data_IF_709478830667
#
_entry.id   IF_709478830667
#
_cell.length_a   1.000
_cell.length_b   1.000
_cell.length_c   1.000
_cell.angle_alpha   90.00
_cell.angle_beta   90.00
_cell.angle_gamma   90.00
#
_symmetry.space_group_name_H-M   'P 1'
#
loop_
_entity.id
_entity.type
_entity.pdbx_description
1 polymer ?
#
# COMPACT_ATOMS: atom_id res chain seq x y z
N UNK A 1 67.62 33.76 20.78
CA UNK A 1 66.73 32.45 21.26
C UNK A 1 65.91 32.74 19.84
N UNK A 2 66.08 31.50 19.18
CA UNK A 2 64.80 31.87 17.79
C UNK A 2 63.31 30.88 17.91
N UNK A 3 62.51 31.06 18.54
CA UNK A 3 61.16 30.20 19.06
C UNK A 3 61.05 29.98 17.86
N UNK A 4 60.62 28.57 17.79
CA UNK A 4 60.12 27.66 16.21
C UNK A 4 58.68 28.14 16.53
N UNK A 5 57.93 28.63 15.60
CA UNK A 5 56.08 28.54 15.41
C UNK A 5 56.26 26.94 14.99
N UNK A 6 55.51 26.32 15.43
CA UNK A 6 55.18 24.67 14.96
C UNK A 6 53.69 25.56 14.72
N UNK A 7 53.87 25.56 12.71
CA UNK A 7 52.92 25.60 12.14
C UNK A 7 52.21 24.14 12.16
N UNK A 8 50.91 24.05 13.19
CA UNK A 8 49.66 23.29 12.98
C UNK A 8 49.16 23.37 11.81
N UNK A 9 49.60 22.35 10.93
CA UNK A 9 48.72 22.25 9.57
C UNK A 9 47.72 21.27 10.37
N UNK A 10 46.46 22.03 10.04
CA UNK A 10 44.76 21.45 10.03
C UNK A 10 45.14 20.12 8.73
N UNK A 11 45.39 19.27 9.88
CA UNK A 11 44.74 17.89 8.97
C UNK A 11 43.55 18.34 8.13
N UNK A 12 43.63 18.07 6.92
CA UNK A 12 42.04 17.89 5.88
C UNK A 12 41.90 16.80 6.52
N UNK A 13 40.87 16.51 7.65
CA UNK A 13 39.78 15.04 7.15
C UNK A 13 39.58 15.06 5.69
N UNK A 14 40.19 14.13 4.71
CA UNK A 14 39.39 13.70 4.13
C UNK A 14 38.25 13.05 4.23
N UNK A 15 37.14 14.49 4.27
CA UNK A 15 35.94 14.17 3.80
C UNK A 15 35.70 12.75 3.18
N UNK A 16 35.25 11.48 2.96
CA UNK A 16 35.84 10.06 2.68
C UNK A 16 34.07 10.55 1.36
N UNK A 17 34.41 11.40 0.66
CA UNK A 17 33.38 11.76 -0.59
C UNK A 17 33.67 10.19 -1.29
N UNK A 18 32.55 9.08 -1.67
CA UNK A 18 32.50 8.37 -2.00
C UNK A 18 32.98 8.70 -3.39
N UNK A 19 33.56 7.30 -4.13
CA UNK A 19 34.63 7.82 -5.29
C UNK A 19 33.85 7.14 -6.48
N UNK A 20 32.92 7.33 -7.02
CA UNK A 20 32.39 6.06 -7.98
C UNK A 20 33.06 5.59 -8.81
N UNK A 21 33.39 4.34 -9.67
CA UNK A 21 33.90 3.74 -10.34
C UNK A 21 33.91 3.97 -11.66
N UNK A 22 34.94 4.20 -12.21
CA UNK A 22 35.00 4.95 -13.83
C UNK A 22 34.59 4.49 -14.91
N UNK A 23 33.73 3.22 -14.35
CA UNK A 23 32.80 2.87 -15.76
C UNK A 23 31.11 3.50 -15.27
N UNK A 24 30.94 3.51 -13.97
CA UNK A 24 29.56 4.19 -13.62
C UNK A 24 29.62 6.04 -13.79
N UNK A 25 30.58 5.87 -13.96
CA UNK A 25 31.05 7.89 -14.59
C UNK A 25 31.06 8.14 -15.42
N UNK A 26 31.73 7.32 -16.62
CA UNK A 26 31.58 7.34 -17.98
C UNK A 26 29.63 6.63 -18.46
N UNK A 27 28.65 6.09 -17.84
CA UNK A 27 27.76 5.48 -17.95
C UNK A 27 26.92 6.95 -17.67
N UNK A 28 27.21 7.28 -16.60
CA UNK A 28 26.45 8.85 -15.77
C UNK A 28 26.27 10.07 -16.81
N UNK A 29 27.55 9.75 -17.67
CA UNK A 29 27.81 11.13 -18.81
C UNK A 29 27.59 10.82 -19.86
N UNK A 30 26.58 9.51 -20.25
CA UNK A 30 26.04 9.15 -21.27
C UNK A 30 24.80 9.05 -21.56
N UNK A 31 24.20 9.36 -22.63
CA UNK A 31 22.76 8.85 -23.24
C UNK A 31 22.09 7.94 -22.70
N UNK A 32 22.11 6.99 -21.56
CA UNK A 32 21.81 6.04 -20.99
C UNK A 32 20.12 5.60 -21.30
N UNK A 33 19.37 7.42 -21.19
CA UNK A 33 17.79 7.34 -20.90
C UNK A 33 17.15 7.08 -22.93
N UNK A 34 18.26 7.40 -23.49
CA UNK A 34 17.82 6.49 -24.78
C UNK A 34 17.99 5.67 -25.08
N UNK A 35 18.96 4.74 -24.94
CA UNK A 35 19.42 3.11 -25.21
C UNK A 35 18.02 2.68 -25.14
N UNK A 36 18.50 1.30 -25.45
CA UNK A 36 17.06 0.22 -25.67
C UNK A 36 16.62 -0.52 -24.10
N UNK A 37 15.36 -0.43 -24.00
CA UNK A 37 15.19 -1.07 -22.51
C UNK A 37 13.95 -1.90 -23.03
N UNK A 38 13.85 -2.70 -21.51
CA UNK A 38 13.01 -4.36 -22.16
C UNK A 38 11.41 -3.59 -22.31
N UNK A 39 11.05 -2.90 -21.46
CA UNK A 39 9.85 -2.32 -21.73
C UNK A 39 9.65 -0.93 -22.30
N UNK A 40 8.76 -0.28 -21.87
CA UNK A 40 8.87 1.39 -22.46
C UNK A 40 7.52 1.33 -21.21
N UNK A 41 8.42 2.37 -19.71
CA UNK A 41 7.31 2.78 -19.07
C UNK A 41 7.25 4.21 -19.10
N UNK A 42 6.62 4.99 -18.47
CA UNK A 42 6.33 6.39 -18.37
C UNK A 42 7.06 7.12 -17.67
N UNK A 43 7.82 8.23 -18.75
CA UNK A 43 8.99 9.04 -18.28
C UNK A 43 8.93 9.38 -16.73
N UNK A 44 9.50 9.47 -16.05
CA UNK A 44 9.77 9.79 -14.48
C UNK A 44 10.89 9.98 -14.39
N UNK A 45 11.04 10.54 -12.62
CA UNK A 45 12.54 10.45 -11.85
C UNK A 45 12.71 9.48 -11.21
N UNK A 46 12.01 8.64 -11.22
CA UNK A 46 12.42 7.07 -10.29
C UNK A 46 12.72 6.16 -11.81
N UNK A 47 11.69 6.65 -12.94
CA UNK A 47 12.43 5.88 -14.13
C UNK A 47 13.70 5.83 -14.60
N UNK A 48 14.04 7.33 -14.40
CA UNK A 48 15.82 7.15 -14.50
C UNK A 48 16.90 7.08 -13.85
N UNK A 49 16.39 6.95 -12.35
CA UNK A 49 17.14 6.26 -11.88
C UNK A 49 17.45 4.70 -12.11
N UNK A 50 15.92 4.40 -12.41
CA UNK A 50 15.90 2.55 -12.53
C UNK A 50 16.54 2.15 -13.55
N UNK A 51 16.59 3.32 -14.38
CA UNK A 51 17.00 2.71 -16.16
C UNK A 51 18.50 2.50 -15.78
N UNK A 52 18.91 3.97 -15.39
CA UNK A 52 20.78 3.69 -14.77
C UNK A 52 21.33 2.46 -14.03
N UNK A 53 20.34 2.12 -13.27
CA UNK A 53 20.33 0.53 -12.15
C UNK A 53 20.80 -0.65 -13.65
N UNK A 54 19.86 -0.57 -14.35
CA UNK A 54 19.16 -1.58 -15.19
C UNK A 54 20.53 -1.55 -16.38
N UNK A 55 20.93 -0.30 -16.56
CA UNK A 55 22.38 0.03 -17.27
C UNK A 55 23.33 -0.50 -17.20
N UNK A 56 23.63 -0.15 -15.88
CA UNK A 56 24.70 -0.75 -14.67
C UNK A 56 25.40 -2.08 -14.63
N UNK A 57 23.50 -2.68 -14.46
CA UNK A 57 23.73 -4.34 -14.03
C UNK A 57 23.28 -5.22 -15.23
N UNK A 58 22.94 -4.40 -16.40
CA UNK A 58 23.07 -5.52 -18.04
C UNK A 58 24.17 -5.99 -18.27
N UNK A 59 25.79 -5.23 -18.82
CA UNK A 59 26.64 -6.05 -18.90
C UNK A 59 27.08 -7.21 -18.46
N UNK A 60 27.04 -6.96 -16.67
CA UNK A 60 27.63 -7.83 -16.27
C UNK A 60 26.81 -9.04 -15.86
N UNK A 61 25.72 -9.18 -16.37
CA UNK A 61 24.30 -9.56 -16.11
C UNK A 61 24.03 -9.78 -14.41
N UNK A 62 24.22 -9.05 -13.70
CA UNK A 62 23.98 -8.70 -12.25
C UNK A 62 22.49 -8.08 -11.79
N UNK A 63 21.61 -8.60 -12.85
CA UNK A 63 20.06 -7.90 -12.38
C UNK A 63 19.82 -8.32 -11.08
N UNK A 64 19.84 -9.14 -10.79
CA UNK A 64 19.68 -10.01 -9.21
C UNK A 64 20.07 -9.24 -8.44
N UNK A 65 21.70 -9.13 -8.13
CA UNK A 65 22.25 -8.66 -7.47
C UNK A 65 22.02 -6.78 -6.98
N UNK A 66 21.07 -5.89 -7.91
CA UNK A 66 20.45 -4.54 -7.56
C UNK A 66 19.20 -5.29 -6.74
N UNK A 67 18.61 -6.15 -7.07
CA UNK A 67 17.27 -6.73 -6.28
C UNK A 67 17.84 -7.07 -5.04
N UNK A 68 18.93 -7.83 -5.18
CA UNK A 68 18.99 -8.18 -3.23
C UNK A 68 19.47 -7.00 -2.49
N UNK A 69 20.27 -5.76 -3.37
CA UNK A 69 20.44 -4.66 -2.77
C UNK A 69 19.15 -3.94 -1.97
N UNK A 70 17.74 -3.67 -2.91
CA UNK A 70 16.51 -3.37 -2.61
C UNK A 70 16.22 -3.77 -1.05
N UNK A 71 16.17 -5.28 -1.15
CA UNK A 71 15.68 -6.13 -0.15
C UNK A 71 16.82 -5.71 0.85
N UNK A 72 17.68 -5.32 0.83
CA UNK A 72 19.00 -5.19 2.04
C UNK A 72 18.52 -3.87 2.47
N UNK A 73 17.91 -2.77 1.72
CA UNK A 73 17.80 -1.57 1.84
C UNK A 73 16.23 -1.65 2.49
N UNK A 74 15.56 -2.63 2.48
CA UNK A 74 14.13 -2.26 2.74
C UNK A 74 13.77 -2.87 4.07
N UNK A 75 15.29 -3.97 4.40
CA UNK A 75 15.66 -4.69 5.63
C UNK A 75 16.32 -3.63 6.61
N UNK A 76 16.73 -2.57 6.37
CA UNK A 76 17.24 -1.88 7.08
C UNK A 76 16.50 -0.35 7.54
N UNK A 77 15.58 -0.05 6.71
CA UNK A 77 14.35 0.99 6.65
C UNK A 77 13.71 0.95 8.21
N UNK A 78 13.60 -0.55 9.14
CA UNK A 78 12.50 -0.23 10.22
C UNK A 78 13.80 0.29 10.84
N UNK A 79 15.06 0.23 11.03
CA UNK A 79 16.89 0.41 11.81
C UNK A 79 16.86 1.95 11.75
N UNK A 80 16.07 2.62 10.83
CA UNK A 80 16.72 4.09 10.23
C UNK A 80 15.30 4.78 11.09
N UNK A 81 15.74 6.44 11.30
CA UNK A 81 14.69 7.32 12.26
C UNK A 81 13.27 7.28 10.59
N UNK A 82 12.44 7.91 11.41
CA UNK A 82 10.89 7.88 10.35
C UNK A 82 11.46 9.07 9.35
N UNK A 83 12.17 9.99 9.44
CA UNK A 83 12.36 10.57 8.13
C UNK A 83 14.05 10.41 7.82
N UNK A 84 14.19 9.14 7.69
CA UNK A 84 15.87 9.01 7.18
C UNK A 84 16.39 9.19 5.89
N UNK A 85 15.15 9.68 5.27
CA UNK A 85 15.29 9.97 3.43
C UNK A 85 16.03 11.40 3.83
N UNK A 86 15.82 12.20 4.85
CA UNK A 86 16.10 14.05 4.91
C UNK A 86 17.23 13.81 6.13
N UNK A 87 17.36 13.24 6.97
CA UNK A 87 18.52 13.14 7.82
C UNK A 87 19.45 12.46 7.86
N UNK A 88 19.53 11.10 7.33
CA UNK A 88 20.43 10.16 7.65
C UNK A 88 21.60 10.50 6.09
N UNK A 89 22.59 10.33 6.26
CA UNK A 89 24.06 10.62 5.46
C UNK A 89 24.17 9.23 4.82
N UNK A 90 23.50 8.40 3.40
CA UNK A 90 23.79 7.86 3.09
C UNK A 90 25.35 6.60 3.41
N UNK A 91 26.62 7.62 2.93
CA UNK A 91 27.66 7.03 3.32
C UNK A 91 27.83 6.51 4.53
N UNK A 92 27.04 7.16 5.88
CA UNK A 92 27.36 6.50 7.23
C UNK A 92 26.67 5.26 8.11
N UNK A 93 25.79 4.65 7.71
CA UNK A 93 24.88 4.02 7.55
C UNK A 93 25.75 2.62 6.75
N UNK A 94 26.51 1.47 8.04
CA UNK A 94 26.47 0.40 7.72
C UNK A 94 26.02 -0.66 6.98
N UNK A 95 24.68 -0.93 6.98
CA UNK A 95 24.08 -1.70 6.09
C UNK A 95 24.19 -1.19 4.51
N UNK A 96 24.40 -0.07 4.50
CA UNK A 96 24.66 0.73 2.90
C UNK A 96 26.00 0.66 2.40
N UNK A 97 26.83 0.09 3.22
CA UNK A 97 28.21 -0.01 3.15
C UNK A 97 28.31 -1.25 2.14
N UNK A 98 27.48 -2.03 2.50
CA UNK A 98 27.60 -3.32 1.76
C UNK A 98 27.15 -3.52 0.50
N UNK A 99 26.22 -2.82 -0.21
CA UNK A 99 25.32 -2.33 -1.61
C UNK A 99 26.54 -2.70 -2.34
N UNK A 100 25.68 -2.85 -3.67
CA UNK A 100 26.44 -2.83 -5.15
C UNK A 100 26.77 -1.39 -5.41
N UNK A 101 28.12 -1.10 -5.74
CA UNK A 101 28.74 0.00 -6.31
C UNK A 101 27.50 0.90 -7.14
N UNK A 102 26.42 0.17 -8.00
CA UNK A 102 25.58 1.20 -8.88
C UNK A 102 24.51 1.32 -7.86
N UNK A 103 23.95 0.63 -6.42
CA UNK A 103 23.21 1.56 -5.68
C UNK A 103 23.79 2.42 -4.58
N UNK A 104 24.64 2.60 -4.31
CA UNK A 104 25.63 2.95 -3.77
C UNK A 104 25.42 4.69 -4.26
N UNK A 105 26.07 4.31 -5.40
CA UNK A 105 25.97 5.79 -6.62
C UNK A 105 24.74 6.16 -6.24
N UNK A 106 23.65 5.39 -7.12
CA UNK A 106 22.40 5.70 -6.84
C UNK A 106 21.80 6.62 -6.01
N UNK A 107 21.95 5.78 -4.51
CA UNK A 107 21.52 6.24 -3.46
C UNK A 107 22.17 8.14 -3.34
N UNK A 108 23.33 7.75 -3.19
CA UNK A 108 23.94 9.22 -2.92
C UNK A 108 23.23 10.55 -4.29
N UNK A 109 23.41 10.08 -5.39
CA UNK A 109 22.75 10.81 -6.58
C UNK A 109 21.36 11.09 -6.06
N UNK A 110 20.46 10.28 -5.49
CA UNK A 110 18.95 10.51 -5.49
C UNK A 110 18.73 11.29 -3.63
N UNK A 111 19.98 11.19 -2.90
CA UNK A 111 20.45 12.49 -1.62
C UNK A 111 20.96 13.57 -2.51
N UNK A 112 21.34 13.62 -3.24
CA UNK A 112 21.59 15.02 -3.59
C UNK A 112 20.67 15.90 -4.17
N UNK A 113 19.61 15.09 -4.89
CA UNK A 113 18.80 15.64 -5.05
C UNK A 113 17.64 15.89 -4.51
N UNK A 114 17.76 15.12 -3.31
CA UNK A 114 16.54 14.91 -2.37
C UNK A 114 15.48 14.37 -2.62
N UNK A 115 15.46 13.61 -3.69
CA UNK A 115 14.65 12.61 -4.09
C UNK A 115 14.81 10.76 -3.23
N UNK A 116 15.24 10.45 -2.38
CA UNK A 116 15.39 9.51 -1.34
C UNK A 116 13.65 8.55 -1.66
N UNK A 117 12.72 9.52 -1.25
CA UNK A 117 11.56 9.29 -0.55
C UNK A 117 11.53 8.24 -2.11
N UNK A 118 11.83 8.11 -3.50
CA UNK A 118 11.32 7.92 -4.77
C UNK A 118 11.80 6.52 -4.39
N UNK A 119 12.71 6.17 -3.98
CA UNK A 119 13.25 4.65 -3.59
C UNK A 119 12.26 3.53 -3.66
N UNK A 120 11.38 3.43 -3.08
CA UNK A 120 10.51 2.37 -3.48
C UNK A 120 9.67 2.33 -4.98
N UNK A 121 9.39 3.60 -5.51
CA UNK A 121 8.96 4.08 -7.06
C UNK A 121 10.38 3.27 -8.06
N UNK A 122 11.18 3.64 -7.56
CA UNK A 122 12.20 3.46 -8.29
C UNK A 122 12.63 1.53 -8.42
N UNK A 123 12.53 0.86 -7.07
CA UNK A 123 12.62 -0.46 -6.62
C UNK A 123 11.92 -1.37 -7.73
N UNK A 124 10.00 -0.95 -7.88
CA UNK A 124 8.93 -1.25 -8.74
C UNK A 124 9.82 -1.40 -10.13
N UNK A 125 10.20 0.03 -10.61
CA UNK A 125 10.69 -0.26 -12.14
C UNK A 125 11.11 -0.74 -12.06
N UNK A 126 12.96 -0.94 -11.56
CA UNK A 126 13.82 -1.97 -11.75
C UNK A 126 13.42 -3.18 -11.32
N UNK A 127 12.64 -3.61 -11.17
CA UNK A 127 11.88 -4.91 -10.85
C UNK A 127 11.50 -5.60 -12.35
N UNK A 128 10.57 -4.53 -12.19
CA UNK A 128 9.90 -4.42 -14.30
C UNK A 128 10.74 -4.88 -15.10
N UNK A 129 11.43 -4.05 -14.90
CA UNK A 129 12.87 -4.27 -16.12
C UNK A 129 13.78 -5.67 -15.97
N UNK A 130 14.24 -6.26 -14.75
CA UNK A 130 14.75 -6.88 -14.27
C UNK A 130 13.72 -8.34 -14.55
N UNK A 131 12.52 -8.52 -14.18
CA UNK A 131 11.96 -9.48 -14.87
C UNK A 131 11.48 -9.46 -16.26
N UNK A 132 10.95 -8.41 -17.20
CA UNK A 132 11.28 -8.56 -18.64
C UNK A 132 12.44 -9.31 -19.41
N UNK A 133 13.74 -8.79 -18.53
CA UNK A 133 14.96 -9.26 -19.16
C UNK A 133 14.71 -10.69 -19.39
N UNK A 134 13.94 -10.96 -17.63
CA UNK A 134 14.25 -12.37 -17.48
C UNK A 134 13.20 -13.51 -17.56
N UNK A 135 12.20 -12.50 -18.72
CA UNK A 135 11.32 -13.69 -18.86
C UNK A 135 10.39 -13.94 -17.58
N UNK A 136 10.52 -13.08 -16.46
CA UNK A 136 9.60 -13.44 -15.23
C UNK A 136 8.21 -12.51 -15.14
N UNK A 137 7.42 -13.64 -13.97
CA UNK A 137 6.15 -12.60 -14.12
C UNK A 137 6.10 -12.62 -12.84
N UNK A 138 6.07 -11.83 -12.11
CA UNK A 138 5.81 -11.46 -10.59
C UNK A 138 4.15 -11.08 -10.56
N UNK A 139 3.85 -12.42 -9.50
CA UNK A 139 2.00 -12.17 -9.14
C UNK A 139 2.11 -12.04 -7.46
N UNK A 140 1.32 -10.75 -7.40
CA UNK A 140 0.77 -10.18 -6.22
C UNK A 140 -0.21 -11.37 -5.59
N UNK A 141 0.07 -11.49 -4.40
CA UNK A 141 -0.78 -12.37 -4.01
C UNK A 141 -0.76 -11.59 -2.28
N UNK A 142 -2.12 -11.40 -2.67
CA UNK A 142 -2.62 -10.52 -1.38
C UNK A 142 -3.64 -11.66 -0.44
N UNK A 143 -3.05 -11.46 0.83
CA UNK A 143 -3.67 -12.63 2.09
C UNK A 143 -3.82 -11.70 3.26
N UNK A 144 -4.44 -12.12 4.14
CA UNK A 144 -5.42 -12.07 5.11
C UNK A 144 -3.58 -12.42 6.71
N UNK A 145 -3.68 -10.91 7.13
CA UNK A 145 -2.98 -11.00 8.29
C UNK A 145 -2.66 -11.95 9.42
N UNK A 146 -1.42 -12.46 9.30
CA UNK A 146 -1.40 -13.86 10.36
C UNK A 146 -1.30 -15.35 9.35
N UNK A 147 -1.72 -15.23 8.14
CA UNK A 147 -1.77 -16.05 7.07
C UNK A 147 -0.52 -16.19 6.04
N UNK A 148 0.34 -15.62 6.53
CA UNK A 148 1.64 -15.10 5.33
C UNK A 148 2.10 -16.44 5.46
N UNK A 149 2.38 -17.67 6.05
CA UNK A 149 3.16 -18.78 6.20
C UNK A 149 2.41 -19.95 5.59
N UNK A 150 0.94 -19.98 5.42
CA UNK A 150 0.14 -20.35 4.73
C UNK A 150 0.67 -21.35 3.53
N UNK A 151 1.00 -22.34 3.00
CA UNK A 151 1.69 -22.99 2.49
C UNK A 151 0.36 -23.74 1.35
N UNK A 152 -0.88 -23.79 1.87
CA UNK A 152 -1.70 -24.62 1.43
C UNK A 152 -2.33 -23.22 0.27
N UNK A 153 -2.45 -22.01 0.75
CA UNK A 153 -3.00 -20.43 0.15
C UNK A 153 -1.90 -20.47 -0.89
N UNK A 154 -0.89 -20.57 -0.42
CA UNK A 154 0.39 -20.20 -1.49
C UNK A 154 0.10 -20.71 -2.60
N UNK A 155 -0.09 -22.37 -2.66
CA UNK A 155 -0.19 -23.05 -3.73
C UNK A 155 -1.42 -23.17 -4.76
N UNK A 156 -2.81 -22.14 -3.52
CA UNK A 156 -3.82 -22.26 -4.43
C UNK A 156 -3.52 -21.21 -5.48
N UNK A 157 -2.99 -20.15 -4.84
CA UNK A 157 -2.74 -18.87 -5.57
C UNK A 157 -1.75 -19.08 -6.69
N UNK A 158 -0.92 -19.77 -6.44
CA UNK A 158 0.19 -20.45 -7.60
C UNK A 158 -0.71 -20.75 -8.78
N UNK A 159 -1.44 -21.81 -8.36
CA UNK A 159 -2.42 -22.62 -9.59
C UNK A 159 -3.42 -21.67 -9.89
N UNK A 160 -4.00 -20.80 -9.31
CA UNK A 160 -4.72 -19.59 -9.95
C UNK A 160 -3.69 -18.61 -11.02
N UNK A 161 -2.48 -18.06 -10.48
CA UNK A 161 -1.47 -17.57 -11.64
C UNK A 161 -1.18 -18.58 -12.63
N UNK A 162 -0.98 -19.42 -12.16
CA UNK A 162 -0.34 -20.28 -13.29
C UNK A 162 -1.43 -20.36 -14.45
N UNK A 163 -2.62 -20.44 -13.99
CA UNK A 163 -4.06 -20.57 -14.88
C UNK A 163 -3.75 -19.16 -15.77
N UNK A 164 -4.03 -17.99 -15.17
CA UNK A 164 -3.93 -16.74 -15.77
C UNK A 164 -2.77 -16.61 -16.54
N UNK A 165 -1.80 -17.10 -15.97
CA UNK A 165 -0.61 -16.61 -17.05
C UNK A 165 -0.50 -17.75 -18.67
N UNK A 166 -1.10 -19.49 -18.05
CA UNK A 166 -1.46 -20.09 -19.38
C UNK A 166 -2.72 -19.57 -20.19
N UNK A 167 -3.53 -18.62 -19.62
CA UNK A 167 -4.62 -18.17 -20.56
C UNK A 167 -3.90 -16.97 -21.05
N UNK A 168 -3.20 -16.17 -20.97
CA UNK A 168 -2.40 -14.89 -20.95
C UNK A 168 -1.52 -15.79 -22.59
N UNK A 169 -1.62 -15.15 -23.76
CA UNK A 169 -0.53 -15.84 -24.92
C UNK A 169 0.85 -14.84 -24.92
N UNK A 170 0.37 -13.82 -24.38
CA UNK A 170 1.67 -12.78 -24.44
C UNK A 170 2.87 -13.55 -23.15
N UNK A 171 2.40 -13.86 -21.56
CA UNK A 171 2.86 -14.47 -20.28
C UNK A 171 3.29 -15.91 -21.17
N UNK A 172 3.09 -16.61 -22.10
CA UNK A 172 2.92 -17.98 -22.13
C UNK A 172 4.96 -17.88 -22.13
N UNK A 173 5.19 -18.90 -21.24
CA UNK A 173 6.44 -19.68 -21.18
C UNK A 173 7.38 -18.82 -20.18
N UNK A 174 7.05 -17.46 -19.66
CA UNK A 174 7.38 -17.10 -18.23
C UNK A 174 7.60 -17.70 -16.97
N UNK A 175 8.66 -17.91 -16.03
CA UNK A 175 8.35 -18.21 -14.96
C UNK A 175 7.37 -17.56 -14.25
N UNK A 176 6.84 -17.90 -13.16
CA UNK A 176 6.25 -17.21 -12.34
C UNK A 176 6.99 -17.20 -10.90
N UNK A 177 7.45 -15.77 -10.18
CA UNK A 177 7.36 -15.35 -8.58
C UNK A 177 6.16 -14.74 -8.20
N UNK A 178 6.02 -15.18 -7.27
CA UNK A 178 5.03 -15.23 -6.27
C UNK A 178 5.42 -13.80 -5.24
N UNK A 179 4.97 -13.36 -5.19
CA UNK A 179 4.91 -11.64 -4.17
C UNK A 179 3.72 -11.53 -2.95
N UNK A 180 4.01 -12.18 -1.93
CA UNK A 180 3.19 -12.30 -0.97
C UNK A 180 2.91 -11.04 -0.15
N UNK A 181 1.69 -10.16 -0.59
CA UNK A 181 1.41 -9.13 0.64
C UNK A 181 0.59 -9.47 1.40
N UNK A 182 0.19 -8.87 2.73
CA UNK A 182 -0.29 -8.74 3.59
C UNK A 182 -1.50 -7.65 3.25
N UNK A 183 -2.68 -8.01 3.14
CA UNK A 183 -3.89 -6.56 3.08
C UNK A 183 -4.21 -7.52 4.71
N UNK A 184 -4.80 -5.90 5.47
CA UNK A 184 -5.61 -5.89 6.46
C UNK A 184 -7.57 -5.83 6.09
N UNK A 185 -7.83 -5.96 4.52
CA UNK A 185 -8.89 -5.49 4.62
C UNK A 185 -9.80 -7.15 4.37
N UNK A 186 -8.71 -7.84 4.23
CA UNK A 186 -9.01 -9.36 3.90
C UNK A 186 -9.15 -10.12 5.24
N UNK A 187 -9.99 -10.98 5.68
CA UNK A 187 -10.28 -11.62 6.87
C UNK A 187 -10.43 -12.67 6.62
N UNK A 188 -10.66 -13.50 4.92
CA UNK A 188 -10.62 -14.84 5.01
C UNK A 188 -10.02 -14.69 3.52
N UNK A 189 -9.83 -16.55 3.11
CA UNK A 189 -9.56 -15.88 1.09
C UNK A 189 -8.16 -15.85 1.10
N UNK A 190 -7.92 -15.56 -0.22
CA UNK A 190 -6.56 -14.41 -0.78
C UNK A 190 -7.12 -14.15 -2.46
N UNK A 191 -6.48 -12.80 -2.86
CA UNK A 191 -6.85 -12.37 -4.08
C UNK A 191 -5.23 -12.65 -4.67
N UNK A 192 -5.26 -12.44 -5.89
CA UNK A 192 -4.45 -12.68 -7.10
C UNK A 192 -4.24 -11.79 -8.08
N UNK A 193 -3.22 -10.53 -8.28
CA UNK A 193 -2.88 -10.13 -9.25
C UNK A 193 -1.64 -10.12 -10.06
N UNK A 194 -2.14 -10.69 -11.38
CA UNK A 194 -0.68 -10.82 -12.16
C UNK A 194 -0.76 -9.91 -13.33
N UNK A 195 0.27 -9.20 -13.54
CA UNK A 195 -0.13 -7.61 -14.27
C UNK A 195 -0.98 -7.40 -14.96
N UNK A 196 -1.74 -7.12 -13.72
CA UNK A 196 -3.11 -5.81 -14.00
C UNK A 196 -4.53 -7.22 -14.28
N UNK A 197 -4.61 -8.34 -14.44
CA UNK A 197 -5.15 -9.02 -14.30
C UNK A 197 -5.73 -9.26 -12.78
N UNK A 198 -6.91 -8.98 -11.98
CA UNK A 198 -6.99 -9.30 -11.06
C UNK A 198 -8.03 -10.17 -10.70
N UNK A 199 -7.48 -11.15 -9.80
CA UNK A 199 -8.41 -12.45 -9.64
C UNK A 199 -9.28 -12.44 -8.06
N UNK A 200 -10.17 -12.17 -7.53
CA UNK A 200 -10.77 -11.83 -6.31
C UNK A 200 -11.34 -13.49 -5.93
N UNK A 201 -10.84 -13.98 -4.95
CA UNK A 201 -11.11 -14.96 -4.30
C UNK A 201 -11.04 -14.93 -2.67
N UNK A 202 -11.22 -13.32 -2.19
CA UNK A 202 -11.26 -12.73 -0.57
C UNK A 202 -12.31 -12.35 -0.01
N UNK A 203 -12.65 -13.37 1.43
CA UNK A 203 -13.52 -12.56 2.19
C UNK A 203 -13.28 -11.39 2.52
N UNK A 204 -14.33 -10.73 2.14
CA UNK A 204 -14.30 -8.80 3.12
C UNK A 204 -14.76 -9.22 4.11
N UNK A 205 -14.56 -8.17 5.58
CA UNK A 205 -15.52 -7.98 6.34
C UNK A 205 -16.50 -7.77 5.80
N UNK A 206 -17.67 -8.34 5.99
CA UNK A 206 -19.15 -8.07 6.02
C UNK A 206 -19.22 -6.97 6.76
N UNK A 207 -19.97 -5.67 6.29
CA UNK A 207 -20.34 -4.48 6.51
C UNK A 207 -21.73 -5.10 7.05
N UNK A 208 -22.05 -4.90 8.15
CA UNK A 208 -23.13 -5.19 8.90
C UNK A 208 -24.68 -4.06 8.21
N UNK A 209 -25.03 -4.80 7.15
CA UNK A 209 -26.28 -4.07 5.94
C UNK A 209 -27.23 -3.85 7.69
N UNK A 210 -26.77 -2.48 8.06
CA UNK A 210 -28.10 -2.14 8.53
C UNK A 210 -29.31 -1.95 7.58
N UNK A 211 -30.32 -2.59 8.11
CA UNK A 211 -31.46 -2.75 6.99
C UNK A 211 -32.16 -1.95 7.37
N UNK A 212 -31.65 -0.47 6.52
CA UNK A 212 -32.53 0.49 7.12
C UNK A 212 -33.92 0.66 6.21
N UNK A 213 -34.33 -0.51 5.49
CA UNK A 213 -35.28 -0.68 4.57
C UNK A 213 -36.86 -0.79 4.95
N UNK A 214 -36.48 -1.36 7.00
CA UNK A 214 -38.01 -1.92 7.54
C UNK A 214 -38.52 -0.99 8.53
N UNK A 215 -38.03 0.08 8.70
CA UNK A 215 -38.42 1.22 9.63
C UNK A 215 -39.19 2.54 8.58
N UNK A 216 -40.41 2.22 8.96
CA UNK A 216 -41.11 3.67 8.31
C UNK A 216 -41.21 4.68 9.05
N UNK A 217 -40.25 5.61 9.19
CA UNK A 217 -39.85 7.19 9.94
C UNK A 217 -41.06 8.38 9.73
N UNK A 218 -41.59 7.68 8.64
CA UNK A 218 -43.41 8.62 8.11
C UNK A 218 -44.31 8.31 9.13
N UNK A 219 -44.36 6.78 9.37
CA UNK A 219 -45.86 6.97 9.80
C UNK A 219 -45.44 6.50 11.64
N UNK A 220 -46.56 7.21 12.48
CA UNK A 220 -46.99 7.42 13.87
C UNK A 220 -47.02 5.85 14.54
N UNK A 221 -47.12 5.84 15.35
CA UNK A 221 -47.21 4.27 15.87
C UNK A 221 -48.45 4.62 16.53
N UNK A 222 -49.76 3.64 16.30
CA UNK A 222 -50.83 3.95 17.37
C UNK A 222 -50.69 3.73 18.45
N UNK A 223 -51.05 4.95 19.14
CA UNK A 223 -51.22 5.01 20.47
C UNK A 223 -52.47 3.81 21.14
N UNK A 224 -51.79 2.96 22.31
CA UNK A 224 -52.79 2.12 22.68
C UNK A 224 -53.33 3.22 23.93
N UNK A 225 -54.73 2.73 23.55
CA UNK A 225 -55.85 2.98 24.24
C UNK A 225 -56.40 2.23 25.66
N UNK A 226 -56.53 2.88 26.64
CA UNK A 226 -57.35 1.67 27.81
C UNK A 226 -58.48 2.40 27.58
N UNK A 227 -59.27 1.69 28.04
CA UNK A 227 -60.81 1.98 28.55
C UNK A 227 -61.07 2.84 29.87
N UNK A 228 -61.62 4.11 29.43
CA UNK A 228 -61.48 4.75 30.68
C UNK A 228 -62.85 4.41 31.56
N UNK A 229 -63.00 3.40 33.01
CA UNK A 229 -63.43 3.15 33.96
C UNK A 229 -63.82 4.37 34.89
N UNK A 230 -65.37 4.69 35.32
CA UNK A 230 -65.44 6.31 36.23
C UNK A 230 -66.18 5.05 37.36
N UNK A 231 -65.96 6.03 38.41
CA UNK A 231 -66.12 5.24 39.66
C UNK A 231 -67.70 5.80 39.66
N UNK A 232 -68.58 4.57 40.60
CA UNK A 232 -69.97 4.52 40.70
C UNK A 232 -70.22 6.18 41.96
N UNK A 233 -70.21 7.37 41.39
CA UNK A 233 -70.67 8.45 42.47
C UNK A 233 -72.42 9.32 41.92
N UNK A 234 -72.68 10.23 42.91
CA UNK A 234 -73.84 10.76 42.72
C UNK A 234 -73.65 12.06 41.42
N UNK A 235 -72.27 12.34 41.43
CA UNK A 235 -71.72 13.36 40.29
C UNK A 235 -71.77 12.42 38.62
N UNK A 236 -71.43 11.32 38.63
CA UNK A 236 -70.94 10.22 37.72
C UNK A 236 -72.74 9.73 36.67
N UNK A 237 -73.65 9.78 37.82
CA UNK A 237 -75.26 9.34 37.62
C UNK A 237 -75.38 10.47 36.61
N UNK A 238 -75.44 11.75 37.29
CA UNK A 238 -75.95 13.10 37.03
C UNK A 238 -75.24 13.31 35.65
N UNK A 239 -73.91 13.52 35.35
CA UNK A 239 -73.34 13.61 34.52
C UNK A 239 -72.98 12.45 33.25
N UNK A 240 -74.00 11.13 32.97
CA UNK A 240 -73.30 10.24 32.77
C UNK A 240 -73.67 10.41 31.32
N UNK A 241 -74.93 11.22 30.91
CA UNK A 241 -75.66 11.13 29.44
C UNK A 241 -74.29 12.72 29.31
N UNK A 242 -73.71 13.49 29.31
CA UNK A 242 -72.86 14.69 28.90
C UNK A 242 -71.28 13.48 28.63
N UNK A 243 -71.01 12.65 29.80
CA UNK A 243 -69.57 11.83 29.47
C UNK A 243 -69.75 10.65 28.58
N UNK A 244 -70.63 10.69 27.85
CA UNK A 244 -70.47 9.63 26.44
C UNK A 244 -70.75 10.67 25.62
N UNK A 245 -71.48 11.65 25.34
CA UNK A 245 -71.18 12.91 24.54
C UNK A 245 -70.09 13.25 24.14
N UNK A 246 -69.10 14.03 25.31
CA UNK A 246 -67.79 13.71 25.34
C UNK A 246 -66.67 12.89 25.19
N UNK A 247 -66.69 11.88 25.66
CA UNK A 247 -66.20 10.70 24.92
C UNK A 247 -66.36 10.56 23.77
N UNK A 248 -67.49 10.74 23.00
CA UNK A 248 -67.70 10.53 21.25
C UNK A 248 -67.29 11.76 20.65
N UNK A 249 -66.75 13.11 21.64
CA UNK A 249 -66.15 14.19 20.87
C UNK A 249 -64.91 13.91 21.09
N UNK A 250 -64.03 13.21 22.18
CA UNK A 250 -62.31 13.06 22.33
C UNK A 250 -62.00 12.01 21.47
N UNK A 251 -62.68 10.88 20.82
CA UNK A 251 -62.95 9.89 20.12
C UNK A 251 -62.95 10.65 18.15
N UNK A 252 -63.28 11.60 18.32
CA UNK A 252 -63.57 12.46 16.96
C UNK A 252 -61.84 13.12 16.93
N UNK A 253 -61.83 14.16 18.02
CA UNK A 253 -60.30 14.94 18.12
C UNK A 253 -59.10 13.98 17.83
N UNK A 254 -59.08 12.78 18.24
CA UNK A 254 -58.01 11.91 18.49
C UNK A 254 -58.04 11.36 17.10
N UNK A 255 -58.90 11.50 16.27
CA UNK A 255 -58.76 11.10 14.48
C UNK A 255 -58.62 12.38 13.79
N UNK A 256 -59.09 13.52 13.99
CA UNK A 256 -59.06 14.64 13.13
C UNK A 256 -58.29 15.97 13.77
N UNK A 257 -57.60 15.26 14.58
CA UNK A 257 -57.03 16.70 15.05
C UNK A 257 -58.04 17.64 15.78
N UNK A 258 -57.66 18.75 16.23
CA UNK A 258 -58.20 20.13 16.96
C UNK A 258 -57.94 20.83 15.60
#
# INVERSE_FOLDING_TARGET
MFRRLAACVPALAAARFYTPSEELKKLYASDFERAQYPVNIVPSDSVTFAKFLYKAAEPKNQLDVVLKDFQTIVAAIPKLPVFWERTVVVSEVKDFQSLSAPMVFTLEWMQSNGMLELLPDVADVYETYANAKMKRVAAKVYVAPGREGDRALQEQAKKVAEKVVKDNRELAGYSLVLKVIVDRSIVDGFAVDVQGTYVNEAVGREKESQSSGDADYTTIPAPRLSKTTWEDNIETEVLHKYLESLAQYDAEELKTGV
#
